data_IF_432967156927
#
_entry.id   IF_432967156927
#
_cell.length_a   1.000
_cell.length_b   1.000
_cell.length_c   1.000
_cell.angle_alpha   90.00
_cell.angle_beta   90.00
_cell.angle_gamma   90.00
#
_symmetry.space_group_name_H-M   'P 1'
#
loop_
_entity.id
_entity.type
_entity.pdbx_description
1 polymer ?
#
# COMPACT_ATOMS: atom_id res chain seq x y z
N UNK A 1 -31.42 22.97 -1.57
CA UNK A 1 -30.06 22.70 -2.12
C UNK A 1 -29.25 21.35 -2.36
N UNK A 2 -29.34 20.72 -3.12
CA UNK A 2 -28.82 19.47 -3.44
C UNK A 2 -27.54 19.18 -3.08
N UNK A 3 -27.06 18.31 -2.28
CA UNK A 3 -25.68 18.02 -2.26
C UNK A 3 -25.42 16.81 -3.21
N UNK A 4 -24.83 17.38 -4.10
CA UNK A 4 -23.95 16.26 -5.35
C UNK A 4 -23.67 15.46 -4.65
N UNK A 5 -24.08 13.99 -4.84
CA UNK A 5 -23.50 12.62 -4.02
C UNK A 5 -22.38 12.42 -5.43
N UNK A 6 -21.36 12.73 -4.58
CA UNK A 6 -19.82 12.09 -5.50
C UNK A 6 -19.61 10.64 -4.99
N UNK A 7 -19.79 10.12 -5.96
CA UNK A 7 -19.73 7.81 -5.61
C UNK A 7 -18.55 7.99 -5.31
N UNK A 8 -18.45 7.84 -4.60
CA UNK A 8 -17.06 6.93 -3.73
C UNK A 8 -17.92 5.66 -2.87
N UNK A 9 -17.42 4.63 -2.76
CA UNK A 9 -18.15 3.60 -2.20
C UNK A 9 -17.45 3.55 -1.39
N UNK A 10 -18.22 3.70 -0.13
CA UNK A 10 -17.21 3.43 1.04
C UNK A 10 -16.59 1.82 1.14
N UNK A 11 -15.48 1.90 0.68
CA UNK A 11 -15.11 0.24 1.15
C UNK A 11 -15.10 -0.23 2.65
N UNK A 12 -15.62 -1.27 2.94
CA UNK A 12 -15.88 -1.65 4.64
C UNK A 12 -14.52 -1.95 5.40
N UNK A 13 -14.72 -1.26 6.16
CA UNK A 13 -13.42 -0.69 7.20
C UNK A 13 -12.76 -2.60 7.81
N UNK A 14 -11.57 -2.84 7.02
CA UNK A 14 -11.09 -3.44 7.12
C UNK A 14 -10.51 -3.35 9.32
N UNK A 15 -10.62 -4.92 9.79
CA UNK A 15 -10.73 -4.65 10.74
C UNK A 15 -8.74 -4.45 10.96
N UNK A 16 -8.14 -4.25 12.07
CA UNK A 16 -6.50 -3.88 12.33
C UNK A 16 -6.26 -5.65 12.88
N UNK A 17 -5.11 -5.78 11.59
CA UNK A 17 -4.41 -6.85 11.97
C UNK A 17 -3.15 -6.57 13.23
N UNK A 18 -3.68 -7.10 14.19
CA UNK A 18 -2.28 -7.19 14.91
C UNK A 18 -1.07 -7.58 14.68
N UNK A 19 -0.30 -6.63 14.65
CA UNK A 19 1.28 -7.21 14.19
C UNK A 19 2.20 -7.07 15.09
N UNK A 20 3.32 -7.72 15.59
CA UNK A 20 4.13 -7.87 16.57
C UNK A 20 5.30 -7.18 16.52
N UNK A 21 6.09 -7.20 17.39
CA UNK A 21 7.52 -5.92 17.62
C UNK A 21 8.15 -6.74 17.17
N UNK A 22 9.15 -5.84 15.99
CA UNK A 22 10.53 -6.06 15.66
C UNK A 22 11.06 -5.28 13.98
N UNK A 23 10.52 -3.93 14.62
CA UNK A 23 11.15 -2.50 13.34
C UNK A 23 11.94 -2.21 12.75
N UNK A 24 13.00 -3.34 11.89
CA UNK A 24 13.69 -3.80 11.11
C UNK A 24 13.45 -4.57 9.86
N UNK A 25 13.29 -5.60 10.69
CA UNK A 25 12.56 -7.25 9.66
C UNK A 25 11.55 -6.75 9.37
N UNK A 26 10.63 -6.00 9.91
CA UNK A 26 9.27 -6.25 9.34
C UNK A 26 9.39 -4.42 8.12
N UNK A 27 10.73 -3.98 7.96
CA UNK A 27 10.55 -2.88 6.65
C UNK A 27 11.11 -3.48 5.52
N UNK A 28 12.11 -4.60 5.53
CA UNK A 28 12.53 -5.66 4.53
C UNK A 28 10.74 -6.57 4.19
N UNK A 29 10.45 -7.28 5.35
CA UNK A 29 9.31 -7.53 4.27
C UNK A 29 8.73 -6.82 4.01
N UNK A 30 8.16 -5.53 4.13
CA UNK A 30 7.24 -4.58 3.51
C UNK A 30 8.02 -4.80 2.09
N UNK A 31 9.34 -4.33 1.79
CA UNK A 31 9.54 -4.09 0.26
C UNK A 31 9.51 -5.33 -0.37
N UNK A 32 9.50 -6.83 0.53
CA UNK A 32 9.44 -8.07 -0.31
C UNK A 32 8.16 -8.12 -0.55
N UNK A 33 7.38 -8.60 0.26
CA UNK A 33 5.29 -8.36 0.04
C UNK A 33 5.10 -7.20 -0.95
N UNK A 34 5.62 -6.00 -1.01
CA UNK A 34 5.20 -5.29 -2.19
C UNK A 34 5.76 -5.40 -3.66
N UNK A 35 6.74 -6.40 -3.83
CA UNK A 35 7.37 -6.58 -4.74
C UNK A 35 6.32 -7.32 -5.12
N UNK A 36 6.09 -8.50 -4.36
CA UNK A 36 5.32 -10.05 -4.61
C UNK A 36 3.87 -9.45 -4.93
N UNK A 37 3.60 -8.76 -4.41
CA UNK A 37 2.05 -7.88 -4.67
C UNK A 37 1.74 -7.43 -6.34
N UNK A 38 2.68 -6.85 -6.26
CA UNK A 38 3.18 -5.80 -8.17
C UNK A 38 2.53 -7.36 -8.72
N UNK A 39 3.99 -8.33 -8.85
CA UNK A 39 3.82 -9.47 -9.97
C UNK A 39 2.70 -10.47 -9.86
N UNK A 40 2.26 -10.91 -7.90
CA UNK A 40 1.27 -11.60 -7.93
C UNK A 40 -0.21 -10.87 -8.46
N UNK A 41 -0.65 -9.82 -9.07
CA UNK A 41 -1.79 -9.39 -9.25
C UNK A 41 -1.47 -8.61 -10.57
N UNK A 42 -0.14 -8.81 -11.13
CA UNK A 42 0.24 -7.88 -12.34
C UNK A 42 -0.47 -6.62 -12.41
N UNK A 43 0.17 -5.74 -11.48
CA UNK A 43 -0.09 -4.64 -11.14
C UNK A 43 1.10 -3.50 -12.37
N UNK A 44 0.46 -2.82 -13.00
CA UNK A 44 1.22 -1.20 -13.65
C UNK A 44 2.49 -1.34 -13.04
N UNK A 45 3.87 -0.96 -13.62
CA UNK A 45 5.07 -0.21 -13.24
C UNK A 45 4.94 0.49 -12.03
N UNK A 46 4.21 1.77 -12.32
CA UNK A 46 3.65 2.88 -11.36
C UNK A 46 3.14 2.29 -10.05
N UNK A 47 2.60 1.55 -9.69
CA UNK A 47 2.21 0.78 -9.19
C UNK A 47 3.43 0.45 -7.96
N UNK A 48 4.57 0.25 -8.42
CA UNK A 48 5.56 -0.46 -7.59
C UNK A 48 6.34 0.83 -7.58
N UNK A 49 6.72 2.03 -8.08
CA UNK A 49 7.30 3.06 -7.58
C UNK A 49 6.56 4.01 -6.69
N UNK A 50 5.54 3.58 -6.63
CA UNK A 50 4.74 4.41 -5.81
C UNK A 50 4.78 3.09 -4.08
N UNK A 51 4.53 2.27 -4.20
CA UNK A 51 4.76 1.45 -3.20
C UNK A 51 6.00 1.45 -2.34
N UNK A 52 7.31 1.69 -3.86
CA UNK A 52 8.38 1.63 -2.74
C UNK A 52 8.52 3.06 -2.30
N UNK A 53 8.19 4.28 -2.27
CA UNK A 53 7.99 5.26 -1.73
C UNK A 53 7.16 5.46 -0.65
N UNK A 54 6.26 4.73 -0.43
CA UNK A 54 5.18 4.42 0.57
C UNK A 54 5.67 3.69 2.03
N UNK A 55 6.50 2.57 1.49
CA UNK A 55 7.18 1.52 2.29
C UNK A 55 8.02 2.40 2.85
N UNK A 56 9.37 3.22 2.16
CA UNK A 56 10.21 4.17 2.41
C UNK A 56 10.07 5.13 3.33
N UNK A 57 8.43 5.50 3.50
CA UNK A 57 7.99 6.28 4.50
C UNK A 57 7.52 5.62 5.69
N UNK A 58 7.79 4.66 5.90
CA UNK A 58 6.90 3.67 6.81
C UNK A 58 8.34 3.99 8.38
N UNK A 59 7.67 4.65 9.76
CA UNK A 59 9.12 4.90 10.59
C UNK A 59 9.81 3.26 11.49
N UNK A 60 8.77 2.36 11.00
CA UNK A 60 9.21 1.44 12.22
C UNK A 60 7.73 1.31 13.00
N UNK A 61 7.01 2.18 13.69
CA UNK A 61 6.15 1.56 14.71
C UNK A 61 5.00 2.08 13.95
N UNK A 62 3.97 0.97 14.74
CA UNK A 62 2.46 0.83 14.67
C UNK A 62 1.92 2.12 15.03
N UNK A 63 0.99 2.31 14.46
CA UNK A 63 0.23 3.47 15.16
C UNK A 63 -1.14 2.88 15.14
N UNK A 64 -1.80 2.92 16.54
CA UNK A 64 -3.10 1.92 16.41
C UNK A 64 -2.96 0.77 16.11
N UNK A 65 -2.00 -0.01 15.94
CA UNK A 65 -2.06 -1.39 15.92
C UNK A 65 -1.69 -1.63 14.17
N UNK A 66 -1.47 -0.40 13.73
CA UNK A 66 -1.57 -0.21 12.02
C UNK A 66 -0.12 0.62 11.16
N UNK A 67 0.16 0.20 10.17
CA UNK A 67 1.35 0.65 9.50
C UNK A 67 0.73 1.85 8.48
N UNK A 68 0.64 2.57 9.62
CA UNK A 68 0.36 4.16 8.27
C UNK A 68 1.33 5.08 8.43
N UNK A 69 1.17 5.60 7.14
CA UNK A 69 1.93 6.13 6.51
C UNK A 69 0.88 7.22 5.65
N UNK A 70 1.89 8.74 5.71
CA UNK A 70 0.79 9.76 5.08
C UNK A 70 1.33 10.99 4.18
N UNK A 71 2.36 10.27 3.28
CA UNK A 71 2.86 11.26 2.37
C UNK A 71 1.78 11.51 1.90
N UNK A 72 1.99 13.34 1.15
CA UNK A 72 1.41 14.07 0.87
C UNK A 72 1.52 13.72 -1.02
N UNK A 73 0.46 14.04 -2.16
CA UNK A 73 0.59 13.61 -3.23
C UNK A 73 1.91 14.11 -4.20
N UNK A 74 2.51 15.73 -3.31
CA UNK A 74 3.41 16.56 -3.88
C UNK A 74 4.34 15.76 -3.58
N UNK A 75 5.05 15.21 -2.39
CA UNK A 75 5.75 14.09 -1.98
C UNK A 75 6.12 12.74 -2.94
N UNK A 76 5.22 12.29 -3.53
CA UNK A 76 5.47 11.22 -4.25
C UNK A 76 5.41 11.47 -5.75
N UNK A 77 4.43 12.69 -5.99
CA UNK A 77 5.46 13.34 -7.30
C UNK A 77 6.63 13.75 -7.54
N UNK A 78 7.48 14.53 -6.68
CA UNK A 78 8.69 14.57 -6.65
C UNK A 78 9.85 13.48 -6.71
N UNK A 79 9.34 12.38 -6.08
CA UNK A 79 10.37 10.89 -5.76
C UNK A 79 9.83 10.12 -6.87
N UNK A 80 8.47 10.32 -7.11
CA UNK A 80 8.49 9.31 -8.69
C UNK A 80 8.22 9.69 -10.12
N UNK A 81 8.50 11.17 -9.97
CA UNK A 81 8.55 11.40 -11.58
C UNK A 81 7.23 11.09 -12.08
N UNK A 82 5.96 11.10 -11.36
CA UNK A 82 4.49 10.76 -11.81
C UNK A 82 3.82 12.00 -11.71
N UNK A 83 2.42 12.72 -12.64
CA UNK A 83 1.85 13.43 -12.36
C UNK A 83 0.93 13.45 -11.15
N UNK A 84 0.22 14.17 -10.72
CA UNK A 84 -0.19 14.41 -9.23
C UNK A 84 -1.70 13.43 -9.58
N UNK A 85 -2.45 13.47 -10.98
CA UNK A 85 -3.75 12.48 -11.34
C UNK A 85 -3.18 11.02 -11.21
N UNK A 86 -2.12 10.72 -12.10
CA UNK A 86 -1.16 9.60 -12.26
C UNK A 86 -1.51 9.04 -10.73
N UNK A 87 -0.82 9.60 -9.74
CA UNK A 87 -0.13 9.11 -8.60
C UNK A 87 -2.09 8.59 -7.63
N UNK A 88 -3.08 9.57 -7.73
CA UNK A 88 -4.39 9.53 -7.14
C UNK A 88 -5.17 8.31 -8.10
N UNK A 89 -4.96 7.80 -9.50
CA UNK A 89 -4.82 7.04 -10.15
C UNK A 89 -4.27 5.66 -9.63
N UNK A 90 -2.93 5.91 -9.25
CA UNK A 90 -2.45 4.28 -9.34
C UNK A 90 -2.62 3.89 -7.22
N UNK A 91 -2.52 4.88 -6.23
CA UNK A 91 -2.93 4.91 -5.60
C UNK A 91 -4.47 4.19 -5.16
N UNK A 92 -5.81 4.87 -6.13
CA UNK A 92 -6.76 3.81 -6.10
C UNK A 92 -6.88 2.28 -6.25
N UNK A 93 -6.10 2.31 -7.52
CA UNK A 93 -5.81 1.17 -7.83
C UNK A 93 -5.35 0.08 -7.06
N UNK A 94 -4.22 0.54 -6.14
CA UNK A 94 -3.90 -0.20 -5.10
C UNK A 94 -4.72 -1.04 -4.23
N UNK A 95 -5.85 0.63 -3.87
CA UNK A 95 -6.89 0.48 -2.92
C UNK A 95 -7.66 -0.85 -3.14
N UNK A 96 -8.26 -0.09 -4.35
CA UNK A 96 -9.16 -1.21 -5.20
C UNK A 96 -8.22 -2.79 -5.36
N UNK A 97 -7.16 -3.33 -5.41
CA UNK A 97 -6.68 -4.29 -5.66
C UNK A 97 -6.22 -5.08 -3.57
N UNK A 98 -7.05 -4.33 -2.81
CA UNK A 98 -6.67 -4.49 -1.60
C UNK A 98 -4.80 -4.81 -0.76
N UNK A 99 -3.55 -4.07 -1.82
CA UNK A 99 -2.81 -4.05 -1.58
C UNK A 99 -2.42 -2.96 -0.39
N UNK A 100 -3.16 -2.05 -0.05
CA UNK A 100 -3.32 -1.04 0.67
C UNK A 100 -4.58 -0.99 1.38
N UNK A 101 -4.88 -0.47 2.44
CA UNK A 101 -6.51 0.23 2.99
C UNK A 101 -5.83 1.62 2.92
N UNK A 102 -7.08 2.35 2.98
CA UNK A 102 -6.93 3.74 3.45
C UNK A 102 -7.75 3.82 5.18
N UNK A 103 -6.83 5.01 5.55
CA UNK A 103 -7.52 5.05 7.30
C UNK A 103 -7.91 6.87 7.07
N UNK A 104 -9.20 7.15 5.85
CA UNK A 104 -9.53 8.47 5.79
C UNK A 104 -10.08 9.31 6.60
N UNK A 105 -9.14 10.96 6.25
CA UNK A 105 -10.30 11.73 7.12
C UNK A 105 -11.05 12.73 6.25
N UNK A 106 -12.37 13.11 7.37
CA UNK A 106 -13.37 13.55 6.87
C UNK A 106 -13.35 14.56 5.57
N UNK A 107 -12.11 15.42 5.46
CA UNK A 107 -11.39 16.20 4.60
C UNK A 107 -10.48 15.49 3.33
N UNK A 108 -10.07 13.99 3.63
CA UNK A 108 -9.69 13.31 2.89
C UNK A 108 -8.09 13.99 2.21
N UNK A 109 -7.73 14.23 3.31
CA UNK A 109 -6.39 14.91 3.94
C UNK A 109 -5.61 13.92 4.17
N UNK A 110 -4.45 13.81 4.13
CA UNK A 110 -3.49 12.51 4.92
C UNK A 110 -2.59 13.15 6.01
N UNK A 111 -2.41 12.99 7.25
CA UNK A 111 -2.18 13.98 8.42
C UNK A 111 -1.63 12.67 9.30
N UNK A 112 -0.68 13.60 10.36
CA UNK A 112 -0.63 12.94 11.94
C UNK A 112 -1.34 13.65 12.72
N UNK A 113 -1.68 13.38 14.14
CA UNK A 113 -2.00 13.62 15.40
C UNK A 113 -1.16 13.36 16.28
N UNK A 114 -0.79 14.55 16.69
CA UNK A 114 0.10 14.95 18.13
C UNK A 114 -0.86 14.92 19.25
N UNK A 115 0.37 14.57 20.01
CA UNK A 115 0.00 14.88 21.19
C UNK A 115 0.34 16.15 21.56
N UNK A 116 -0.73 16.93 22.87
CA UNK A 116 0.15 18.22 23.35
C UNK A 116 1.56 18.24 23.45
N UNK A 117 2.09 16.87 23.76
CA UNK A 117 3.86 17.33 23.76
C UNK A 117 4.42 16.89 22.41
N UNK A 118 4.13 16.70 21.62
CA UNK A 118 4.74 16.54 20.35
C UNK A 118 4.33 15.13 19.91
N UNK A 119 4.19 13.99 20.54
CA UNK A 119 4.46 12.88 19.88
C UNK A 119 2.95 12.31 19.31
N UNK A 120 3.23 11.48 18.16
CA UNK A 120 1.93 10.92 17.19
C UNK A 120 1.64 10.07 18.28
N UNK A 121 -0.23 10.43 18.18
CA UNK A 121 -0.86 9.44 18.92
C UNK A 121 -1.95 8.87 17.89
N UNK A 122 -2.22 9.66 16.54
CA UNK A 122 -2.90 8.59 15.47
C UNK A 122 -2.35 9.73 14.11
N UNK A 123 -2.84 8.89 13.18
CA UNK A 123 -2.76 9.33 11.70
C UNK A 123 -3.68 8.86 11.26
N UNK A 124 -4.03 9.95 9.85
CA UNK A 124 -5.05 9.87 8.56
C UNK A 124 -4.04 9.69 7.45
N UNK A 125 -3.92 8.70 6.57
CA UNK A 125 -3.29 8.21 5.21
C UNK A 125 -3.53 6.77 4.69
N UNK A 126 -2.71 6.16 4.34
CA UNK A 126 -2.39 4.81 3.68
C UNK A 126 -1.75 3.53 4.86
N UNK A 127 -2.67 2.79 4.90
CA UNK A 127 -2.33 1.61 5.81
C UNK A 127 -1.58 0.42 5.10
N UNK A 128 -0.21 0.18 5.43
CA UNK A 128 0.47 -1.21 4.96
C UNK A 128 0.60 -2.42 5.03
N UNK A 129 -0.23 -2.34 6.57
CA UNK A 129 -0.68 -3.22 6.54
C UNK A 129 -1.03 -4.82 6.35
N UNK A 130 -2.16 -4.83 5.32
CA UNK A 130 -2.81 -5.44 4.11
C UNK A 130 -1.40 -6.33 3.52
N UNK A 131 -0.04 -5.40 3.24
CA UNK A 131 0.91 -6.52 2.46
C UNK A 131 1.60 -7.20 3.43
N UNK A 132 2.00 -7.13 4.32
CA UNK A 132 2.39 -8.18 5.59
C UNK A 132 1.26 -9.04 6.03
N UNK A 133 0.34 -8.88 5.47
CA UNK A 133 -0.82 -10.12 5.86
C UNK A 133 -1.35 -10.79 5.15
N UNK A 134 -1.26 -10.45 3.70
CA UNK A 134 -1.55 -11.07 2.61
C UNK A 134 0.07 -11.52 1.60
N UNK A 135 1.23 -11.48 2.52
CA UNK A 135 2.36 -11.87 1.67
C UNK A 135 2.57 -13.05 1.24
N UNK A 136 2.19 -14.15 1.99
CA UNK A 136 2.03 -15.95 1.54
C UNK A 136 1.37 -15.55 0.54
N UNK A 137 -0.36 -15.48 0.18
CA UNK A 137 -1.28 -15.40 -0.64
C UNK A 137 -0.23 -14.67 -1.94
N UNK A 138 0.26 -13.71 -2.20
CA UNK A 138 1.22 -13.12 -3.16
C UNK A 138 2.81 -14.05 -3.20
N UNK A 139 3.52 -14.67 -2.62
CA UNK A 139 4.27 -15.12 -2.71
C UNK A 139 4.02 -16.59 -3.38
N UNK A 140 2.83 -17.08 -2.97
CA UNK A 140 2.21 -18.24 -3.93
C UNK A 140 1.70 -18.21 -5.74
N UNK A 141 0.92 -17.06 -5.11
CA UNK A 141 0.99 -16.43 -6.37
C UNK A 141 2.12 -16.38 -7.56
N UNK A 142 3.23 -15.91 -7.30
CA UNK A 142 4.09 -15.23 -8.21
C UNK A 142 4.84 -16.66 -8.32
N UNK A 143 4.93 -17.98 -7.23
CA UNK A 143 5.49 -19.31 -7.92
C UNK A 143 4.62 -20.13 -8.87
N UNK A 144 3.21 -19.82 -8.45
CA UNK A 144 2.41 -20.79 -9.57
C UNK A 144 2.58 -19.60 -11.12
N UNK A 145 2.91 -18.60 -11.13
CA UNK A 145 3.10 -17.69 -12.86
C UNK A 145 4.43 -18.25 -12.98
N UNK A 146 5.29 -18.35 -11.83
CA UNK A 146 6.80 -18.59 -12.71
C UNK A 146 6.84 -19.92 -13.25
N UNK A 147 6.04 -21.13 -12.49
CA UNK A 147 6.09 -22.38 -13.00
C UNK A 147 5.31 -22.27 -14.38
N UNK A 148 4.34 -21.90 -14.67
CA UNK A 148 3.60 -21.80 -15.90
C UNK A 148 4.48 -20.80 -16.83
N UNK A 149 5.06 -19.90 -16.49
CA UNK A 149 6.12 -19.12 -17.62
C UNK A 149 7.29 -19.94 -18.03
N UNK A 150 7.71 -20.91 -17.30
CA UNK A 150 8.88 -22.12 -17.30
C UNK A 150 8.51 -22.99 -18.12
N UNK A 151 7.23 -23.42 -17.98
CA UNK A 151 6.32 -24.73 -18.48
C UNK A 151 6.06 -24.55 -20.22
N UNK A 152 5.28 -22.74 -20.44
CA UNK A 152 5.51 -22.18 -21.63
C UNK A 152 6.48 -22.68 -22.57
N UNK A 153 8.01 -21.61 -21.50
CA UNK A 153 9.20 -21.47 -22.35
C UNK A 153 9.68 -23.26 -22.91
N UNK A 154 9.94 -24.16 -21.67
CA UNK A 154 10.26 -25.43 -22.41
C UNK A 154 9.19 -26.14 -23.15
N UNK A 155 7.90 -25.58 -23.44
CA UNK A 155 7.37 -26.30 -24.72
C UNK A 155 7.82 -25.78 -26.17
N UNK A 156 8.14 -24.26 -26.23
CA UNK A 156 8.35 -23.50 -27.09
C UNK A 156 10.09 -24.00 -27.76
N UNK A 157 10.76 -24.57 -26.82
CA UNK A 157 12.17 -24.95 -27.21
C UNK A 157 12.74 -25.89 -27.57
N UNK A 158 11.36 -26.93 -27.54
CA UNK A 158 11.00 -28.65 -28.37
C UNK A 158 10.53 -28.29 -29.60
#
# INVERSE_FOLDING_TARGET
>A
MERLNTGWRHSAPVAPIALSEESDTDRTDLFHAAHLAVQALDLKPACRYVLDQLVGCYRGEPVGGRLLVWPSNEFLEQRTGLSERTIRYVVSALLAAGVLSAKDSANGKRFAIRSKQGQIVDAYGLDLSPLLARRREFANKVDVLKDERERRRRLFDE
#
